data_IF_566299050185
#
_entry.id   IF_566299050185
#
_cell.length_a   1.000
_cell.length_b   1.000
_cell.length_c   1.000
_cell.angle_alpha   90.00
_cell.angle_beta   90.00
_cell.angle_gamma   90.00
#
_symmetry.space_group_name_H-M   'P 1'
#
loop_
_entity.id
_entity.type
_entity.pdbx_description
1 polymer ?
#
# COMPACT_ATOMS: atom_id res chain seq x y z
N UNK A 1 -19.96 -3.28 -5.46
CA UNK A 1 -19.20 -4.15 -4.60
C UNK A 1 -19.34 -5.76 -4.71
N UNK A 2 -17.82 -6.50 -5.06
CA UNK A 2 -18.13 -7.85 -5.32
C UNK A 2 -18.91 -8.73 -3.97
N UNK A 3 -19.41 -9.94 -4.37
CA UNK A 3 -20.54 -10.18 -3.46
C UNK A 3 -18.86 -11.13 -2.77
N UNK A 4 -19.32 -11.49 -1.35
CA UNK A 4 -18.26 -11.74 -0.69
C UNK A 4 -17.21 -13.86 -0.95
N UNK A 5 -18.30 -14.35 -1.68
CA UNK A 5 -17.44 -15.56 -2.24
C UNK A 5 -16.76 -15.04 -3.23
N UNK A 6 -17.13 -14.13 -4.13
CA UNK A 6 -15.98 -13.96 -5.29
C UNK A 6 -14.55 -12.91 -4.80
N UNK A 7 -14.69 -12.26 -3.86
CA UNK A 7 -14.06 -11.03 -3.39
C UNK A 7 -12.70 -11.66 -2.69
N UNK A 8 -13.13 -12.30 -1.50
CA UNK A 8 -12.21 -13.42 -0.94
C UNK A 8 -11.16 -14.41 -1.83
N UNK A 9 -11.46 -15.12 -2.87
CA UNK A 9 -10.50 -15.43 -3.71
C UNK A 9 -9.95 -14.94 -4.43
N UNK A 10 -10.77 -13.52 -4.76
CA UNK A 10 -9.59 -13.23 -5.67
C UNK A 10 -8.33 -11.88 -5.05
N UNK A 11 -8.61 -11.65 -3.43
CA UNK A 11 -8.61 -11.16 -2.68
C UNK A 11 -6.99 -12.13 -2.34
N UNK A 12 -6.82 -12.90 -2.12
CA UNK A 12 -6.23 -14.02 -2.18
C UNK A 12 -4.88 -14.73 -3.09
N UNK A 13 -5.91 -14.53 -4.19
CA UNK A 13 -4.90 -14.45 -5.26
C UNK A 13 -3.50 -13.51 -5.58
N UNK A 14 -4.47 -12.26 -5.44
CA UNK A 14 -3.97 -10.98 -5.70
C UNK A 14 -2.35 -10.91 -4.25
N UNK A 15 -2.91 -11.50 -2.99
CA UNK A 15 -1.81 -11.07 -1.91
C UNK A 15 -0.90 -12.16 -2.24
N UNK A 16 -1.04 -13.66 -3.29
CA UNK A 16 -0.05 -14.68 -3.29
C UNK A 16 0.93 -13.80 -4.12
N UNK A 17 0.29 -12.73 -5.20
CA UNK A 17 1.10 -12.43 -6.54
C UNK A 17 2.20 -11.33 -5.48
N UNK A 18 1.62 -10.31 -4.80
CA UNK A 18 2.28 -9.60 -4.18
C UNK A 18 4.04 -9.68 -3.39
N UNK A 19 3.24 -11.20 -2.52
CA UNK A 19 4.61 -11.68 -2.11
C UNK A 19 5.72 -11.91 -2.65
N UNK A 20 5.01 -12.61 -4.26
CA UNK A 20 6.04 -13.12 -5.13
C UNK A 20 6.87 -11.75 -6.02
N UNK A 21 6.22 -10.75 -6.15
CA UNK A 21 7.11 -9.44 -6.56
C UNK A 21 7.67 -9.13 -5.45
N UNK A 22 7.44 -8.30 -4.35
CA UNK A 22 8.45 -8.31 -3.06
C UNK A 22 9.74 -9.10 -2.99
N UNK A 23 9.28 -10.26 -3.23
CA UNK A 23 10.74 -11.44 -3.11
C UNK A 23 11.60 -11.51 -4.57
N UNK A 24 10.61 -11.64 -5.59
CA UNK A 24 11.40 -11.30 -6.78
C UNK A 24 12.43 -9.82 -6.80
N UNK A 25 12.06 -8.75 -6.50
CA UNK A 25 12.16 -7.46 -6.65
C UNK A 25 12.99 -7.01 -5.51
N UNK A 26 13.40 -7.75 -4.37
CA UNK A 26 13.91 -7.52 -3.22
C UNK A 26 13.77 -5.68 -2.92
N UNK A 27 12.81 -4.78 -2.69
CA UNK A 27 12.91 -3.80 -2.48
C UNK A 27 13.24 -3.12 -1.23
N UNK A 28 14.12 -2.47 -0.89
CA UNK A 28 13.91 -1.80 0.19
C UNK A 28 13.04 -1.31 1.23
N UNK A 29 11.62 -0.63 0.16
CA UNK A 29 10.58 -0.19 0.43
C UNK A 29 9.24 -0.43 -0.09
N UNK A 30 8.54 -0.95 0.64
CA UNK A 30 7.01 -1.17 0.06
C UNK A 30 6.01 0.06 0.47
N UNK A 31 5.37 0.95 -0.07
CA UNK A 31 4.75 2.46 -0.16
C UNK A 31 3.14 2.20 -0.78
N UNK A 32 2.46 1.48 0.38
CA UNK A 32 0.85 1.41 0.61
C UNK A 32 0.15 2.89 -0.01
N UNK A 33 -0.07 2.90 -1.20
CA UNK A 33 -1.43 4.18 -1.27
C UNK A 33 -2.40 3.62 -0.30
N UNK A 34 -2.93 4.50 0.29
CA UNK A 34 -3.93 4.42 1.34
C UNK A 34 -3.97 2.79 2.34
N UNK A 35 -4.85 3.24 3.38
CA UNK A 35 -4.99 2.11 3.99
C UNK A 35 -5.32 1.12 3.85
N UNK A 36 -6.25 0.63 3.18
CA UNK A 36 -6.38 -0.54 2.94
C UNK A 36 -5.23 -1.60 2.38
N UNK A 37 -4.56 -0.78 1.31
CA UNK A 37 -3.43 -1.19 0.51
C UNK A 37 -2.35 -1.96 1.67
N UNK A 38 -2.06 -0.69 2.67
CA UNK A 38 -0.98 -1.06 3.86
C UNK A 38 -1.69 -2.14 5.10
N UNK A 39 -3.09 -2.08 5.07
CA UNK A 39 -3.43 -3.44 5.89
C UNK A 39 -3.14 -4.63 4.65
N UNK A 40 -3.07 -4.88 3.93
CA UNK A 40 -3.09 -6.04 2.82
C UNK A 40 -1.59 -6.13 2.63
N UNK A 41 -0.64 -5.50 2.82
CA UNK A 41 0.87 -5.43 2.94
C UNK A 41 1.50 -5.69 4.08
N UNK A 42 0.34 -5.49 5.29
CA UNK A 42 1.13 -5.80 6.67
C UNK A 42 0.43 -7.51 7.24
N UNK A 43 -0.70 -7.45 6.25
CA UNK A 43 -1.16 -9.12 6.80
C UNK A 43 -0.25 -10.32 6.18
N UNK A 44 0.49 -9.90 4.59
CA UNK A 44 0.69 -10.53 3.85
C UNK A 44 2.33 -10.71 3.87
N UNK A 45 2.96 -9.71 4.41
CA UNK A 45 4.55 -9.25 4.36
C UNK A 45 5.10 -8.97 5.70
N UNK A 46 4.30 -8.77 6.86
CA UNK A 46 4.52 -8.69 7.74
C UNK A 46 5.99 -9.19 8.58
N UNK A 47 6.76 -10.49 7.62
CA UNK A 47 7.45 -10.98 8.29
C UNK A 47 8.81 -11.18 6.94
N UNK A 48 8.52 -10.70 6.13
CA UNK A 48 9.12 -10.37 5.06
C UNK A 48 10.48 -9.23 5.56
N UNK A 49 11.63 -9.24 4.79
CA UNK A 49 12.56 -7.98 5.07
C UNK A 49 12.29 -6.95 4.04
N UNK A 50 11.22 -6.44 4.12
CA UNK A 50 10.86 -4.45 3.32
C UNK A 50 10.19 -4.49 4.59
N UNK A 51 10.31 -2.94 4.58
CA UNK A 51 9.98 -1.91 5.06
C UNK A 51 8.62 -1.28 4.48
N UNK A 52 7.51 -1.13 5.47
CA UNK A 52 6.07 -1.03 4.85
C UNK A 52 6.05 0.70 5.01
N UNK A 53 5.82 1.61 4.43
CA UNK A 53 5.38 2.39 4.65
C UNK A 53 3.63 2.90 3.77
N UNK A 54 3.22 4.44 4.35
CA UNK A 54 1.98 4.90 3.60
C UNK A 54 2.10 5.99 3.20
N UNK A 55 1.19 6.22 2.22
CA UNK A 55 0.94 7.47 1.27
C UNK A 55 -0.39 7.55 1.72
N UNK A 56 -1.11 8.79 1.45
CA UNK A 56 -2.41 9.10 1.51
C UNK A 56 -3.05 8.57 -0.10
N UNK A 57 -4.31 8.02 -0.39
CA UNK A 57 -4.94 7.77 -1.11
C UNK A 57 -5.45 8.98 -2.11
N UNK A 58 -5.13 8.98 -3.65
CA UNK A 58 -5.56 9.95 -4.29
C UNK A 58 -6.78 9.92 -4.75
N UNK A 59 -7.56 9.42 -4.15
CA UNK A 59 -9.08 9.41 -4.62
C UNK A 59 -9.69 10.64 -4.46
N UNK A 60 -10.69 11.23 -5.23
CA UNK A 60 -11.45 12.72 -4.50
C UNK A 60 -12.54 12.34 -3.75
N UNK A 61 -12.82 10.97 -3.67
CA UNK A 61 -13.93 10.50 -2.45
C UNK A 61 -12.97 10.84 -1.19
N UNK A 62 -11.50 11.27 -0.83
CA UNK A 62 -11.02 11.30 0.16
C UNK A 62 -11.10 13.07 0.92
N UNK A 63 -11.57 13.91 1.68
CA UNK A 63 -11.36 15.39 1.27
C UNK A 63 -10.40 15.95 1.67
N UNK A 64 -9.47 14.91 2.61
CA UNK A 64 -7.77 15.12 2.74
C UNK A 64 -7.38 15.22 1.08
N UNK A 65 -7.72 14.41 0.40
CA UNK A 65 -7.01 14.37 -1.11
C UNK A 65 -7.15 15.81 -1.52
N UNK A 66 -8.82 15.95 -1.55
CA UNK A 66 -8.78 17.71 -2.63
C UNK A 66 -7.89 18.97 -1.64
N UNK A 67 -7.06 18.78 -0.98
CA UNK A 67 -6.44 19.99 -0.49
C UNK A 67 -4.99 19.89 -0.58
N UNK A 68 -4.79 19.33 -2.31
CA UNK A 68 -3.22 19.34 -2.66
C UNK A 68 -2.67 18.06 -1.94
N UNK A 69 -3.05 16.73 -3.11
CA UNK A 69 -2.36 15.31 -2.28
C UNK A 69 -1.06 15.46 -2.62
N UNK A 70 -0.43 16.00 -4.02
CA UNK A 70 0.75 15.93 -3.92
C UNK A 70 1.95 16.20 -2.73
N UNK A 71 1.49 17.40 -2.28
CA UNK A 71 2.36 17.58 -1.45
C UNK A 71 2.40 16.96 0.29
N UNK A 72 0.85 16.81 0.21
CA UNK A 72 0.72 15.45 1.50
C UNK A 72 1.59 14.48 1.48
N UNK A 73 1.75 13.45 -0.29
CA UNK A 73 2.01 12.51 -0.20
C UNK A 73 3.83 12.60 -0.05
N UNK A 74 3.97 13.80 -0.38
CA UNK A 74 5.78 13.90 -0.60
C UNK A 74 5.86 14.40 0.70
N UNK A 75 5.32 14.97 1.53
CA UNK A 75 5.39 15.04 3.16
C UNK A 75 5.55 13.84 3.99
N UNK A 76 4.50 13.13 3.38
CA UNK A 76 4.46 12.14 3.97
C UNK A 76 5.75 11.17 3.99
N UNK A 77 6.14 10.96 2.58
CA UNK A 77 7.35 10.15 1.87
C UNK A 77 8.50 10.20 3.10
N UNK A 78 9.16 12.04 2.76
CA UNK A 78 9.83 12.44 4.01
C UNK A 78 9.38 12.01 5.40
N UNK A 79 8.48 12.48 6.10
CA UNK A 79 8.36 12.25 7.65
C UNK A 79 8.63 10.34 7.88
N UNK A 80 8.52 9.57 6.35
CA UNK A 80 8.81 8.10 7.20
C UNK A 80 10.05 7.85 6.37
N UNK A 81 11.28 8.73 6.49
CA UNK A 81 12.19 8.92 5.73
C UNK A 81 12.72 7.50 4.23
N UNK A 82 11.37 7.53 3.34
CA UNK A 82 11.83 6.77 1.86
C UNK A 82 12.16 8.02 0.55
N UNK A 83 12.07 9.03 1.02
CA UNK A 83 11.86 9.97 0.39
C UNK A 83 13.19 11.02 1.13
N UNK A 84 14.51 11.11 0.15
CA UNK A 84 15.35 12.25 1.06
C UNK A 84 16.66 12.02 0.07
#
# INVERSE_FOLDING_TARGET
KLPAGEAKPLEEICNAHLVRVVAILQPEWLVAVGGFAEKKAREVLGQADVKIGRILHPSPASPAANRGWPEQAEKQLKEQGIWG
#
